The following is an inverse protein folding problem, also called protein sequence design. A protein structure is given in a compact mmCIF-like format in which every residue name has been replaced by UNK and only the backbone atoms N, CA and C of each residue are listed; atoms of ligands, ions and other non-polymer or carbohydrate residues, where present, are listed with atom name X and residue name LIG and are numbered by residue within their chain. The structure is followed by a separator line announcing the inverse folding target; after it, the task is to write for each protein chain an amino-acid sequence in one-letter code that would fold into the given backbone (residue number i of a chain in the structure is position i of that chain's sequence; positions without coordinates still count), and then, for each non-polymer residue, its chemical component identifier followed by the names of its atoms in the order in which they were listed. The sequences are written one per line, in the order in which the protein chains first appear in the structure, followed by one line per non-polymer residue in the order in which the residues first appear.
data_IF_031692320683
#
_entry.id   IF_031692320683
#
_cell.length_a   1.000
_cell.length_b   1.000
_cell.length_c   1.000
_cell.angle_alpha   90.00
_cell.angle_beta   90.00
_cell.angle_gamma   90.00
#
_symmetry.space_group_name_H-M   'P 1'
#
loop_
_entity.id
_entity.type
_entity.pdbx_description
1 polymer ?
#
# COMPACT_ATOMS: atom_id res chain seq x y z
N UNK A 1 4.90 13.43 -1.41
CA UNK A 1 3.88 12.11 -1.53
C UNK A 1 4.45 10.82 -2.74
N UNK A 2 4.60 10.12 -2.41
CA UNK A 2 5.02 8.49 -3.82
C UNK A 2 3.36 8.12 -3.94
N UNK A 3 3.50 8.02 -5.20
CA UNK A 3 2.62 6.77 -6.03
C UNK A 3 3.63 5.79 -6.67
N UNK A 4 2.97 4.50 -6.41
CA UNK A 4 3.20 2.94 -6.92
C UNK A 4 1.61 2.63 -8.08
N UNK A 5 2.25 1.51 -8.35
CA UNK A 5 0.77 1.15 -9.50
C UNK A 5 1.25 -0.63 -8.71
N UNK A 6 -0.14 -0.87 -8.99
CA UNK A 6 -0.17 -2.46 -7.70
C UNK A 6 0.53 -3.33 -8.42
N UNK A 7 0.56 -3.05 -9.86
CA UNK A 7 0.74 -3.28 -10.47
C UNK A 7 2.17 -3.87 -10.76
N UNK A 8 3.19 -2.96 -10.39
CA UNK A 8 4.30 -2.93 -9.91
C UNK A 8 4.60 -3.69 -8.45
N UNK A 9 3.67 -3.64 -7.71
CA UNK A 9 4.17 -4.08 -6.64
C UNK A 9 3.86 -5.73 -6.47
N UNK A 10 2.49 -5.83 -7.46
CA UNK A 10 2.05 -7.75 -7.21
C UNK A 10 3.26 -8.23 -8.30
N UNK A 11 4.23 -7.21 -9.32
CA UNK A 11 5.20 -7.94 -10.14
C UNK A 11 6.72 -8.43 -9.19
N UNK A 12 6.82 -7.57 -8.22
CA UNK A 12 8.22 -7.58 -7.51
C UNK A 12 8.02 -8.49 -6.30
N UNK A 13 6.29 -8.32 -5.78
CA UNK A 13 6.32 -9.06 -4.80
C UNK A 13 5.54 -10.54 -4.70
N UNK A 14 4.95 -11.18 -6.01
CA UNK A 14 4.06 -11.76 -6.02
C UNK A 14 2.64 -11.51 -5.71
N UNK A 15 1.30 -12.67 -5.77
CA UNK A 15 0.15 -12.51 -5.03
C UNK A 15 0.56 -13.87 -4.28
N UNK A 16 1.29 -14.54 -3.66
CA UNK A 16 1.81 -15.22 -2.88
C UNK A 16 2.43 -15.20 -1.80
N UNK A 17 1.73 -15.78 -0.62
CA UNK A 17 2.54 -15.38 0.74
C UNK A 17 3.86 -16.89 0.92
N UNK A 18 4.66 -16.35 0.53
CA UNK A 18 6.05 -17.25 -0.20
C UNK A 18 7.15 -16.73 0.21
N UNK A 19 7.32 -15.45 0.14
CA UNK A 19 8.41 -14.67 0.83
C UNK A 19 8.75 -14.26 1.90
N UNK A 20 9.20 -15.03 2.94
CA UNK A 20 9.56 -14.81 3.88
C UNK A 20 11.11 -14.10 3.67
N UNK A 21 11.03 -13.17 4.50
CA UNK A 21 12.42 -12.22 4.95
C UNK A 21 12.65 -10.81 3.82
N UNK A 22 11.71 -10.43 2.94
CA UNK A 22 11.21 -9.05 2.57
C UNK A 22 10.96 -8.04 3.23
N UNK A 23 11.02 -6.94 3.46
CA UNK A 23 10.59 -6.15 4.25
C UNK A 23 9.22 -5.35 3.36
N UNK A 24 8.64 -5.98 3.08
CA UNK A 24 7.14 -6.53 2.64
C UNK A 24 5.93 -5.52 3.67
N UNK A 25 5.62 -4.45 3.70
CA UNK A 25 4.56 -3.69 3.97
C UNK A 25 2.96 -4.07 4.05
N UNK A 26 2.70 -4.68 2.85
CA UNK A 26 1.47 -5.11 2.31
C UNK A 26 1.83 -6.36 1.67
N UNK A 27 0.90 -7.45 2.17
CA UNK A 27 1.01 -9.00 1.95
C UNK A 27 0.59 -9.44 -0.06
N UNK A 28 1.14 -10.17 -0.01
CA UNK A 28 0.69 -10.65 -1.62
C UNK A 28 -0.81 -10.70 -1.80
N UNK A 29 -1.56 -11.53 -0.71
CA UNK A 29 -2.88 -11.57 -0.57
C UNK A 29 -3.63 -10.37 -0.76
N UNK A 30 -3.69 -9.63 -0.33
CA UNK A 30 -3.61 -8.33 0.01
C UNK A 30 -3.88 -7.67 -1.04
N UNK A 31 -2.75 -7.41 -2.19
CA UNK A 31 -2.56 -6.84 -3.58
C UNK A 31 -3.47 -7.41 -4.19
N UNK A 32 -3.61 -8.79 -4.60
CA UNK A 32 -4.67 -9.30 -5.33
C UNK A 32 -5.87 -8.92 -4.78
N UNK A 33 -6.27 -8.68 -3.48
CA UNK A 33 -8.11 -8.46 -3.22
C UNK A 33 -8.09 -6.86 -3.45
N UNK A 34 -7.44 -5.82 -3.10
CA UNK A 34 -7.17 -4.70 -3.35
C UNK A 34 -7.48 -4.79 -4.98
N UNK A 35 -6.34 -4.84 -5.64
CA UNK A 35 -6.47 -4.87 -7.45
C UNK A 35 -7.72 -5.36 -7.80
N UNK A 36 -8.72 -6.83 -7.73
CA UNK A 36 -9.77 -6.92 -7.78
C UNK A 36 -10.89 -6.44 -7.38
N UNK A 37 -10.83 -5.37 -6.07
CA UNK A 37 -11.70 -5.04 -5.91
C UNK A 37 -12.17 -2.90 -6.08
N UNK A 38 -10.79 -3.15 -6.55
CA UNK A 38 -10.52 -1.84 -6.72
C UNK A 38 -10.45 -0.54 -5.62
N UNK A 39 -9.52 -1.02 -3.98
CA UNK A 39 -9.89 -0.33 -2.99
C UNK A 39 -8.85 0.76 -3.21
N UNK A 40 -9.47 1.80 -2.78
CA UNK A 40 -8.31 2.73 -2.68
C UNK A 40 -7.50 2.88 -1.17
N UNK A 41 -5.93 2.87 -1.60
CA UNK A 41 -4.90 2.21 -0.37
C UNK A 41 -3.64 3.20 -0.27
N UNK A 42 -3.42 3.13 1.04
CA UNK A 42 -3.06 4.39 1.75
C UNK A 42 -1.78 3.84 2.40
N UNK A 43 -0.23 3.87 2.11
CA UNK A 43 0.62 3.20 3.36
C UNK A 43 1.00 4.23 3.87
N UNK A 44 1.47 4.44 5.21
CA UNK A 44 1.73 5.59 6.32
C UNK A 44 2.41 4.42 7.12
N UNK A 45 3.29 5.34 7.82
CA UNK A 45 3.75 5.16 9.16
C UNK A 45 2.61 5.34 10.31
N UNK A 46 2.26 4.37 10.71
CA UNK A 46 0.72 4.38 11.88
C UNK A 46 1.01 5.38 13.48
N UNK A 47 2.24 5.37 13.60
CA UNK A 47 2.51 5.91 14.76
C UNK A 47 2.59 7.02 14.48
N UNK A 48 2.57 8.17 13.30
CA UNK A 48 2.55 9.36 13.20
C UNK A 48 1.24 9.62 12.97
N UNK A 49 0.38 10.05 14.32
CA UNK A 49 -1.04 10.35 13.75
C UNK A 49 -1.35 12.01 13.03
N UNK A 50 -0.49 12.58 13.07
CA UNK A 50 -0.76 14.09 12.08
C UNK A 50 -0.84 13.23 10.61
N UNK A 51 0.28 12.25 10.68
CA UNK A 51 -0.22 12.02 9.10
C UNK A 51 -1.21 10.79 8.21
N UNK A 52 -1.87 9.76 9.59
CA UNK A 52 -3.13 9.28 9.64
C UNK A 52 -4.36 10.54 9.57
N UNK A 53 -4.45 11.30 10.04
CA UNK A 53 -5.50 12.28 9.96
C UNK A 53 -5.79 12.95 8.50
N UNK A 54 -4.39 13.57 8.09
CA UNK A 54 -4.45 13.60 6.73
C UNK A 54 -4.57 13.16 5.93
N UNK A 55 -4.39 11.66 6.23
CA UNK A 55 -4.54 10.58 5.09
C UNK A 55 -5.94 10.63 4.69
N UNK A 56 -6.33 10.26 5.70
CA UNK A 56 -8.19 9.77 5.94
C UNK A 56 -8.61 11.23 5.58
N UNK A 57 -8.25 12.55 5.66
CA UNK A 57 -9.27 13.72 5.11
C UNK A 57 -8.99 14.01 3.61
N UNK A 58 -7.58 13.17 3.25
CA UNK A 58 -7.63 13.63 1.44
C UNK A 58 -6.81 14.93 1.71
N UNK A 59 -5.83 15.06 2.58
CA UNK A 59 -4.89 15.96 2.65
C UNK A 59 -3.22 15.48 2.10
N UNK A 60 -2.41 16.24 2.10
CA UNK A 60 -0.76 16.24 1.67
C UNK A 60 -0.47 15.17 2.95
N UNK A 61 0.22 14.01 2.69
CA UNK A 61 0.32 13.31 4.14
C UNK A 61 1.66 12.74 3.05
N UNK A 62 2.44 12.42 4.28
CA UNK A 62 3.84 11.35 4.30
C UNK A 62 3.83 9.84 4.30
N UNK A 63 3.55 9.37 2.83
CA UNK A 63 3.55 7.95 2.37
C UNK A 63 3.49 7.58 0.97
N UNK A 64 2.58 6.12 0.80
CA UNK A 64 2.69 6.06 -0.82
C UNK A 64 1.19 6.12 -0.95
N UNK A 65 0.75 6.42 -2.02
CA UNK A 65 -0.64 6.18 -2.62
C UNK A 65 -0.47 4.63 -2.97
N UNK A 66 -1.67 3.97 -3.43
CA UNK A 66 -1.36 2.36 -4.11
C UNK A 66 -2.57 3.15 -5.61
N UNK A 67 -1.97 2.84 -7.13
CA UNK A 67 -3.11 3.26 -7.81
C UNK A 67 -2.89 1.77 -8.03
N UNK A 68 -4.60 2.03 -8.93
CA UNK A 68 -4.95 0.35 -9.15
C UNK A 68 -4.68 0.81 -11.02
#
# INVERSE_FOLDING_TARGET
MKEIKIDDLIEKFGTNWDQAGKNIVIDGPALKIIKKAKIPTLVLNGKKLIQLERAINNQIFNGTIIKI
#
